data_IF_874298155466
#
_entry.id   IF_874298155466
#
_cell.length_a   1.000
_cell.length_b   1.000
_cell.length_c   1.000
_cell.angle_alpha   90.00
_cell.angle_beta   90.00
_cell.angle_gamma   90.00
#
_symmetry.space_group_name_H-M   'P 1'
#
loop_
_entity.id
_entity.type
_entity.pdbx_description
1 polymer ?
#
# COMPACT_ATOMS: atom_id res chain seq x y z
N UNK A 1 -4.20 -2.37 18.43
CA UNK A 1 -4.29 -2.19 16.64
C UNK A 1 -3.38 -0.89 16.44
N UNK A 2 -3.26 -0.69 15.16
CA UNK A 2 -1.90 -0.03 14.87
C UNK A 2 -1.93 1.47 15.16
N UNK A 3 -2.91 2.20 15.32
CA UNK A 3 -3.15 3.35 15.63
C UNK A 3 -2.61 3.76 17.54
N UNK A 4 -3.15 2.64 18.39
CA UNK A 4 -2.91 2.07 19.57
C UNK A 4 -1.05 2.41 19.53
N UNK A 5 -0.88 1.50 18.78
CA UNK A 5 1.00 0.84 18.92
C UNK A 5 1.96 2.35 18.30
N UNK A 6 0.85 3.39 17.85
CA UNK A 6 1.40 4.46 17.68
C UNK A 6 0.99 5.80 19.04
N UNK A 7 0.46 5.16 20.14
CA UNK A 7 -0.28 5.70 21.04
C UNK A 7 -1.35 7.26 20.41
N UNK A 8 -1.72 7.03 19.19
CA UNK A 8 -2.77 8.00 18.53
C UNK A 8 -4.03 7.74 19.00
N UNK A 9 -4.95 8.19 19.58
CA UNK A 9 -5.90 8.34 19.86
C UNK A 9 -7.37 7.83 19.34
N UNK A 10 -8.15 6.62 19.99
CA UNK A 10 -9.16 5.91 19.56
C UNK A 10 -9.86 6.92 18.36
N UNK A 11 -10.15 8.15 18.86
CA UNK A 11 -11.13 8.87 18.39
C UNK A 11 -10.81 9.63 16.85
N UNK A 12 -9.28 9.35 16.97
CA UNK A 12 -8.66 9.74 15.52
C UNK A 12 -8.95 8.78 14.62
N UNK A 13 -8.71 7.38 15.16
CA UNK A 13 -8.52 6.24 13.98
C UNK A 13 -10.55 6.25 13.76
N UNK A 14 -11.05 5.96 14.82
CA UNK A 14 -12.99 6.39 14.23
C UNK A 14 -12.87 7.25 13.35
N UNK A 15 -12.57 8.38 13.54
CA UNK A 15 -12.91 9.43 12.51
C UNK A 15 -12.31 9.84 11.16
N UNK A 16 -10.94 9.14 10.92
CA UNK A 16 -10.17 8.50 10.04
C UNK A 16 -11.11 7.29 8.86
N UNK A 17 -11.54 5.97 10.04
CA UNK A 17 -12.22 5.02 9.28
C UNK A 17 -13.60 5.36 8.87
N UNK A 18 -14.55 6.45 9.28
CA UNK A 18 -15.85 6.69 9.19
C UNK A 18 -15.82 6.79 7.41
N UNK A 19 -14.80 7.38 7.01
CA UNK A 19 -14.68 7.88 5.50
C UNK A 19 -13.89 6.35 4.71
N UNK A 20 -13.92 5.46 5.34
CA UNK A 20 -13.40 4.05 4.67
C UNK A 20 -14.15 3.64 3.37
N UNK A 21 -13.59 3.11 2.80
CA UNK A 21 -14.74 2.36 1.63
C UNK A 21 -13.62 1.19 1.07
N UNK A 22 -14.33 -0.04 1.12
CA UNK A 22 -13.62 -1.20 0.64
C UNK A 22 -13.84 -2.07 -1.32
N UNK A 23 -12.87 -2.14 -1.58
CA UNK A 23 -12.80 -2.65 -2.52
C UNK A 23 -12.44 -3.96 -2.77
N UNK A 24 -13.15 -5.36 -3.10
CA UNK A 24 -13.00 -6.66 -3.00
C UNK A 24 -13.22 -7.09 -4.48
N UNK A 25 -11.89 -7.66 -4.33
CA UNK A 25 -11.08 -8.23 -5.83
C UNK A 25 -10.87 -10.16 -5.78
N UNK A 26 -11.88 -10.74 -6.01
CA UNK A 26 -11.70 -12.15 -6.50
C UNK A 26 -10.43 -11.96 -7.58
N UNK A 27 -9.25 -12.32 -7.63
CA UNK A 27 -7.86 -12.13 -8.60
C UNK A 27 -7.63 -13.62 -9.40
N UNK A 28 -7.26 -14.20 -10.56
CA UNK A 28 -7.26 -15.33 -11.13
C UNK A 28 -6.24 -15.04 -12.25
N UNK A 29 -4.64 -15.48 -11.48
CA UNK A 29 -3.78 -16.29 -12.27
C UNK A 29 -4.04 -17.30 -12.96
N UNK A 30 -4.34 -17.42 -14.62
CA UNK A 30 -4.21 -18.72 -15.30
C UNK A 30 -2.47 -19.04 -15.09
N UNK A 31 -2.46 -20.52 -15.22
CA UNK A 31 -1.20 -21.67 -15.73
C UNK A 31 -0.64 -20.49 -16.67
N UNK A 32 0.68 -20.35 -17.10
CA UNK A 32 0.91 -19.59 -17.98
C UNK A 32 1.43 -21.30 -19.49
N UNK A 33 1.39 -21.05 -20.68
CA UNK A 33 1.79 -21.88 -20.96
C UNK A 33 3.20 -22.20 -22.28
N UNK A 34 3.53 -20.70 -21.42
CA UNK A 34 5.49 -20.65 -21.28
C UNK A 34 5.74 -20.67 -19.79
N UNK A 35 6.77 -21.63 -19.70
CA UNK A 35 7.35 -21.86 -18.14
C UNK A 35 8.71 -20.71 -17.94
N UNK A 36 8.64 -20.14 -19.08
CA UNK A 36 9.84 -19.32 -18.68
C UNK A 36 9.36 -17.76 -18.51
N UNK A 37 7.92 -17.51 -17.78
CA UNK A 37 6.74 -16.47 -17.63
C UNK A 37 7.34 -16.49 -16.11
N UNK A 38 8.24 -15.97 -15.56
CA UNK A 38 8.22 -15.95 -13.98
C UNK A 38 7.64 -14.62 -13.30
N UNK A 39 7.30 -13.91 -13.65
CA UNK A 39 6.48 -12.72 -12.84
C UNK A 39 5.12 -12.69 -13.50
N UNK A 40 4.02 -12.45 -12.78
CA UNK A 40 2.39 -12.84 -13.17
C UNK A 40 2.22 -11.56 -12.81
N UNK A 41 2.49 -10.52 -12.13
CA UNK A 41 2.26 -9.59 -11.82
C UNK A 41 3.59 -8.50 -11.49
N UNK A 42 3.78 -7.43 -11.96
CA UNK A 42 5.05 -6.55 -11.44
C UNK A 42 5.34 -6.03 -10.44
N UNK A 43 6.44 -6.04 -10.27
CA UNK A 43 6.70 -4.79 -8.94
C UNK A 43 5.46 -3.55 -9.00
N UNK A 44 5.25 -3.60 -8.11
CA UNK A 44 4.33 -2.17 -7.54
C UNK A 44 4.25 -2.29 -6.06
N UNK A 45 3.65 -0.92 -5.52
CA UNK A 45 2.90 -0.38 -4.08
C UNK A 45 1.67 -0.28 -4.67
N UNK A 46 1.19 -0.87 -3.32
CA UNK A 46 -0.80 -0.22 -3.47
C UNK A 46 -0.94 1.02 -3.34
N UNK A 47 -1.93 1.75 -3.36
CA UNK A 47 -2.60 3.06 -4.06
C UNK A 47 -3.62 3.58 -3.01
N UNK A 48 -4.03 2.57 -2.18
CA UNK A 48 -4.93 2.45 -1.13
C UNK A 48 -4.63 2.80 -0.02
N UNK A 49 -4.65 3.10 1.45
CA UNK A 49 -4.39 3.04 2.73
C UNK A 49 -4.11 1.58 3.03
N UNK A 50 -4.75 1.09 3.05
CA UNK A 50 -4.10 -0.41 3.48
C UNK A 50 -5.22 -1.79 2.57
N UNK A 51 -3.92 -2.65 2.80
CA UNK A 51 -4.68 -3.91 2.08
C UNK A 51 -4.64 -4.99 2.33
N UNK A 52 -5.74 -6.33 2.78
CA UNK A 52 -5.45 -7.33 3.24
C UNK A 52 -5.47 -8.44 1.89
N UNK A 53 -4.87 -9.24 1.94
CA UNK A 53 -4.71 -10.52 0.57
C UNK A 53 -4.82 -11.80 1.31
N UNK A 54 -5.36 -12.38 0.95
CA UNK A 54 -5.78 -14.03 1.02
C UNK A 54 -5.08 -14.65 -0.17
N UNK A 55 -4.35 -15.71 -0.19
CA UNK A 55 -3.93 -16.37 -1.07
C UNK A 55 -4.83 -18.12 -1.12
N UNK A 56 -5.29 -18.80 -2.06
CA UNK A 56 -5.97 -20.24 -2.17
C UNK A 56 -4.86 -21.35 -2.79
N UNK A 57 -4.21 -22.11 -1.73
CA UNK A 57 -3.80 -23.12 -2.41
C UNK A 57 -2.26 -22.92 -2.90
N UNK A 58 -2.00 -21.60 -3.93
CA UNK A 58 -1.32 -21.61 -4.51
C UNK A 58 -0.28 -20.27 -4.42
N UNK A 59 0.60 -20.41 -3.99
CA UNK A 59 1.33 -18.90 -3.68
C UNK A 59 1.48 -17.93 -4.62
N UNK A 60 2.86 -17.26 -4.47
CA UNK A 60 3.23 -16.78 -5.64
C UNK A 60 3.42 -14.95 -5.37
N UNK A 61 2.64 -14.47 -4.08
CA UNK A 61 2.83 -12.82 -3.41
C UNK A 61 4.26 -13.07 -2.82
N UNK A 62 4.93 -11.77 -3.47
CA UNK A 62 6.19 -12.11 -3.00
C UNK A 62 6.42 -10.38 -2.44
N UNK A 63 6.91 -9.86 -1.41
CA UNK A 63 7.08 -8.68 -0.98
C UNK A 63 8.86 -8.54 -0.99
N UNK A 64 8.90 -6.66 -1.21
CA UNK A 64 10.31 -6.79 -1.00
C UNK A 64 10.89 -6.26 0.28
N UNK A 65 11.95 -6.30 0.76
CA UNK A 65 12.67 -6.01 2.12
C UNK A 65 13.19 -4.24 1.91
N UNK A 66 13.67 -4.17 3.16
CA UNK A 66 14.61 -2.63 2.83
C UNK A 66 15.59 -2.68 2.45
N UNK A 67 16.19 -4.01 2.74
CA UNK A 67 17.32 -4.06 1.99
C UNK A 67 17.60 -5.05 0.21
N UNK A 68 16.25 -4.79 -0.21
CA UNK A 68 15.95 -5.04 -1.33
C UNK A 68 15.75 -6.33 -1.97
N UNK A 69 15.85 -7.35 -1.12
CA UNK A 69 15.52 -8.86 -1.00
C UNK A 69 14.06 -8.91 -1.39
N UNK A 70 13.77 -10.28 -1.82
CA UNK A 70 12.07 -10.74 -2.24
C UNK A 70 11.83 -11.66 -1.31
N UNK A 71 10.69 -11.86 -0.44
CA UNK A 71 9.96 -12.80 0.38
C UNK A 71 9.25 -13.03 -0.21
N UNK A 72 9.01 -14.72 -0.23
CA UNK A 72 7.56 -15.22 -0.43
C UNK A 72 6.54 -15.38 0.84
N UNK A 73 5.36 -15.15 0.23
CA UNK A 73 4.49 -14.80 1.47
C UNK A 73 3.92 -16.52 1.21
N UNK A 74 3.86 -16.98 2.18
CA UNK A 74 3.46 -18.65 2.43
C UNK A 74 1.47 -18.24 2.02
N UNK A 75 1.56 -19.37 1.52
CA UNK A 75 0.00 -19.52 0.98
C UNK A 75 -0.71 -21.06 2.19
N UNK A 76 -1.00 -20.26 3.52
CA UNK A 76 -1.57 -21.29 4.25
C UNK A 76 -3.17 -21.28 4.24
N UNK A 77 -3.37 -22.25 5.25
CA UNK A 77 -5.03 -21.81 5.67
C UNK A 77 -4.95 -20.67 6.80
N UNK A 78 -5.82 -20.20 6.59
CA UNK A 78 -6.62 -18.76 7.90
C UNK A 78 -5.07 -17.89 7.99
N UNK A 79 -4.29 -17.80 6.94
CA UNK A 79 -3.77 -16.62 7.19
C UNK A 79 -3.81 -15.68 5.99
N UNK A 80 -3.48 -14.55 6.29
CA UNK A 80 -3.91 -13.08 5.58
C UNK A 80 -2.98 -12.26 5.56
N UNK A 81 -1.77 -11.66 4.07
CA UNK A 81 -0.98 -10.45 4.61
C UNK A 81 -1.78 -8.88 4.59
N UNK A 82 -1.63 -8.31 5.41
CA UNK A 82 -1.92 -6.88 5.62
C UNK A 82 -1.16 -5.88 5.45
N UNK A 83 -1.04 -5.01 4.05
CA UNK A 83 0.19 -4.11 3.90
C UNK A 83 -0.53 -2.64 4.24
N UNK A 84 0.33 -2.18 3.95
CA UNK A 84 0.29 -0.74 4.08
C UNK A 84 0.07 0.08 2.40
N UNK A 85 -0.46 0.85 2.33
CA UNK A 85 -0.79 1.62 0.89
C UNK A 85 0.39 2.98 1.23
N UNK A 86 -0.07 4.07 0.47
CA UNK A 86 0.57 4.99 0.42
C UNK A 86 1.29 5.39 1.95
N UNK A 87 2.34 5.90 1.42
CA UNK A 87 3.27 5.94 2.81
C UNK A 87 2.56 6.56 4.05
N UNK A 88 2.33 5.17 4.93
CA UNK A 88 0.93 5.65 5.72
C UNK A 88 1.51 6.01 6.79
N UNK A 89 0.53 7.32 7.33
CA UNK A 89 1.05 7.89 8.60
C UNK A 89 2.40 8.70 9.01
N UNK A 90 3.23 8.55 7.69
CA UNK A 90 4.46 9.21 7.88
C UNK A 90 5.40 8.51 8.44
N UNK A 91 5.08 7.29 8.85
CA UNK A 91 6.12 6.41 9.33
C UNK A 91 6.17 4.63 8.57
N UNK A 92 5.12 4.63 8.20
CA UNK A 92 5.10 2.77 7.42
C UNK A 92 5.12 3.41 5.90
N UNK A 93 6.32 2.73 5.54
CA UNK A 93 6.85 2.58 4.04
C UNK A 93 5.87 1.79 3.48
N UNK A 94 4.62 2.20 2.52
CA UNK A 94 4.56 1.10 1.42
C UNK A 94 5.14 0.45 1.02
N UNK A 95 4.78 -0.93 1.02
CA UNK A 95 5.61 -2.32 0.40
C UNK A 95 5.73 -2.40 -0.94
N UNK A 96 6.49 -2.89 -1.69
CA UNK A 96 7.03 -3.03 -2.63
C UNK A 96 6.78 -4.84 -3.03
N UNK A 97 5.71 -4.94 -3.73
CA UNK A 97 5.49 -6.34 -4.02
C UNK A 97 4.72 -6.73 -5.50
N UNK A 98 4.96 -8.04 -5.55
CA UNK A 98 4.61 -8.69 -7.03
C UNK A 98 3.73 -10.35 -7.20
N UNK A 99 3.76 -10.75 -8.02
CA UNK A 99 3.14 -12.19 -8.16
C UNK A 99 3.99 -12.53 -8.99
N UNK A 100 4.60 -13.76 -8.84
CA UNK A 100 5.16 -14.79 -9.25
C UNK A 100 4.42 -15.93 -10.12
N UNK A 101 5.15 -16.55 -11.12
CA UNK A 101 4.55 -18.13 -11.04
C UNK A 101 5.26 -19.16 -10.36
N UNK A 102 3.75 -19.70 -9.68
CA UNK A 102 4.56 -20.91 -8.52
C UNK A 102 3.55 -22.00 -8.91
N UNK A 103 3.62 -23.27 -8.95
CA UNK A 103 3.24 -24.42 -9.39
C UNK A 103 2.57 -24.62 -10.75
N UNK A 104 1.82 -25.74 -11.12
CA UNK A 104 1.32 -25.96 -12.08
C UNK A 104 -0.49 -25.45 -11.98
N UNK A 105 -1.09 -25.42 -11.52
CA UNK A 105 -2.67 -24.51 -11.00
C UNK A 105 -2.63 -23.18 -11.25
N UNK A 106 -3.83 -22.70 -11.61
CA UNK A 106 -4.51 -21.48 -11.33
C UNK A 106 -4.16 -21.10 -10.01
N UNK A 107 -4.02 -19.71 -9.64
CA UNK A 107 -3.50 -19.19 -8.33
C UNK A 107 -5.20 -18.31 -8.69
N UNK A 108 -5.36 -18.59 -7.38
CA UNK A 108 -6.31 -17.84 -7.07
C UNK A 108 -6.07 -17.12 -5.63
N UNK A 109 -6.74 -15.56 -5.66
CA UNK A 109 -6.36 -14.69 -4.16
C UNK A 109 -7.39 -13.79 -4.25
N UNK A 110 -7.56 -13.36 -3.19
CA UNK A 110 -8.95 -12.47 -2.53
C UNK A 110 -8.24 -11.12 -1.89
N UNK A 111 -8.27 -9.97 -2.32
CA UNK A 111 -7.47 -9.10 -2.51
C UNK A 111 -8.98 -7.84 -1.25
N UNK A 112 -9.02 -7.09 -0.14
CA UNK A 112 -9.32 -6.54 -0.02
C UNK A 112 -8.67 -5.04 0.21
N UNK A 113 -9.22 -4.07 -0.61
CA UNK A 113 -8.72 -3.00 -0.91
C UNK A 113 -8.70 -1.53 -0.13
N UNK A 114 -8.41 -1.02 1.28
CA UNK A 114 -9.31 0.04 1.78
C UNK A 114 -8.89 1.33 1.17
N UNK A 115 -9.31 2.06 0.75
CA UNK A 115 -9.35 3.33 0.33
C UNK A 115 -9.87 4.45 1.37
N UNK A 116 -9.61 5.18 1.61
CA UNK A 116 -10.25 6.62 2.42
C UNK A 116 -10.68 7.69 1.54
N UNK A 117 -12.54 7.78 1.94
CA UNK A 117 -12.79 8.95 0.92
C UNK A 117 -12.98 10.40 1.31
N UNK A 118 -11.95 10.59 2.62
CA UNK A 118 -11.68 12.02 3.16
C UNK A 118 -10.58 12.60 3.00
N UNK A 119 -10.27 13.63 3.44
CA UNK A 119 -9.10 14.39 3.82
C UNK A 119 -8.50 13.77 4.60
N UNK A 120 -7.53 12.97 4.21
CA UNK A 120 -6.09 12.42 4.63
C UNK A 120 -4.87 13.25 5.97
N UNK A 121 -5.14 13.29 7.01
CA UNK A 121 -3.77 14.43 7.36
C UNK A 121 -2.84 13.26 8.39
N UNK A 122 -1.72 13.25 8.36
CA UNK A 122 -0.84 12.35 9.41
C UNK A 122 -1.29 13.03 10.95
N UNK A 123 -1.38 12.16 11.34
CA UNK A 123 -1.62 12.73 13.07
C UNK A 123 -0.68 13.15 13.79
N UNK A 124 -0.94 14.15 14.82
CA UNK A 124 -0.27 15.29 15.07
C UNK A 124 1.29 14.48 16.25
N UNK A 125 0.81 13.26 16.53
CA UNK A 125 1.54 12.06 17.53
C UNK A 125 2.67 11.70 16.70
N UNK A 126 2.50 11.55 15.35
CA UNK A 126 3.47 11.06 14.78
C UNK A 126 4.85 12.21 13.89
N UNK A 127 4.23 13.22 14.24
CA UNK A 127 5.18 14.23 13.79
C UNK A 127 5.97 15.04 15.56
N UNK A 128 7.36 15.01 14.92
CA UNK A 128 8.53 15.42 15.95
C UNK A 128 9.90 15.62 15.15
N UNK A 129 10.72 16.22 16.37
CA UNK A 129 11.83 16.59 15.53
C UNK A 129 12.83 15.40 14.63
N UNK A 130 12.42 14.36 15.22
CA UNK A 130 13.13 13.28 14.37
C UNK A 130 12.48 12.58 13.58
N UNK A 131 11.11 13.01 13.32
CA UNK A 131 10.35 12.75 11.94
C UNK A 131 9.30 13.85 11.86
N UNK A 132 9.83 15.16 11.00
CA UNK A 132 8.85 15.86 10.45
C UNK A 132 7.90 15.56 9.32
N UNK A 133 6.69 16.33 9.55
CA UNK A 133 5.73 15.90 9.03
C UNK A 133 6.43 16.40 7.51
N UNK A 134 5.92 15.03 6.15
CA UNK A 134 6.77 15.07 5.21
C UNK A 134 5.58 15.09 4.47
N UNK A 135 3.72 15.13 4.46
CA UNK A 135 2.90 15.35 3.62
C UNK A 135 1.57 16.28 4.48
N UNK A 136 1.45 17.39 3.68
CA UNK A 136 0.38 18.30 4.17
C UNK A 136 -0.81 17.32 3.79
N UNK A 137 -2.11 17.88 4.61
CA UNK A 137 -3.26 17.39 4.37
C UNK A 137 -4.04 16.96 2.87
N UNK A 138 -4.24 16.13 2.87
CA UNK A 138 -4.86 15.85 1.31
C UNK A 138 -5.82 14.77 0.63
N UNK A 139 -6.40 15.46 -0.20
CA UNK A 139 -7.72 14.49 -0.68
C UNK A 139 -6.99 13.33 -0.82
N UNK A 140 -7.65 11.77 -0.53
CA UNK A 140 -6.54 9.94 -1.03
C UNK A 140 -7.60 10.07 -2.09
N UNK A 141 -8.69 10.67 -2.57
CA UNK A 141 -9.17 10.20 -3.64
C UNK A 141 -8.84 10.93 -4.55
N UNK A 142 -8.25 12.57 -4.96
CA UNK A 142 -7.51 13.07 -5.44
C UNK A 142 -6.05 12.39 -5.25
N UNK A 143 -5.51 12.13 -4.77
CA UNK A 143 -4.10 11.25 -5.22
C UNK A 143 -4.42 10.24 -6.00
N UNK A 144 -5.30 9.55 -6.04
CA UNK A 144 -5.77 8.24 -6.83
C UNK A 144 -5.79 8.99 -8.20
N UNK A 145 -6.45 10.35 -8.60
CA UNK A 145 -6.73 10.47 -9.44
C UNK A 145 -5.54 11.70 -10.38
N UNK A 146 -4.69 11.97 -9.16
CA UNK A 146 -3.33 12.59 -9.69
C UNK A 146 -2.55 11.49 -10.18
N UNK A 147 -2.50 10.47 -9.64
CA UNK A 147 -1.57 9.25 -9.96
C UNK A 147 -1.60 9.17 -11.38
N UNK A 148 -2.53 8.97 -11.88
CA UNK A 148 -3.13 8.56 -13.54
C UNK A 148 -2.42 9.48 -14.44
N UNK A 149 -2.10 10.52 -13.90
CA UNK A 149 -1.81 11.69 -14.95
C UNK A 149 0.03 11.64 -15.40
N UNK A 150 0.14 11.98 -16.41
CA UNK A 150 1.56 12.44 -16.58
C UNK A 150 2.76 12.81 -16.02
N UNK A 151 2.24 14.09 -15.24
CA UNK A 151 2.80 14.69 -14.26
C UNK A 151 3.29 13.73 -12.82
N UNK A 152 2.29 12.73 -12.24
CA UNK A 152 2.07 11.77 -11.58
C UNK A 152 3.96 10.55 -12.02
N UNK A 153 3.80 10.23 -13.20
CA UNK A 153 4.60 9.31 -13.78
C UNK A 153 5.87 10.04 -13.69
N UNK A 154 5.76 11.08 -14.35
CA UNK A 154 7.81 11.49 -13.88
C UNK A 154 7.92 12.16 -12.30
N UNK A 155 7.02 12.22 -11.84
CA UNK A 155 7.42 12.27 -10.09
C UNK A 155 8.03 11.29 -9.74
N UNK A 156 9.62 11.64 -9.21
CA UNK A 156 10.30 10.52 -8.05
C UNK A 156 9.33 9.62 -6.83
N UNK A 157 8.74 10.93 -6.54
CA UNK A 157 7.37 10.29 -5.53
C UNK A 157 6.17 11.04 -5.36
N UNK A 158 5.12 10.14 -6.22
CA UNK A 158 3.93 10.77 -6.55
C UNK A 158 3.17 11.67 -5.62
N UNK A 159 3.11 10.94 -4.19
CA UNK A 159 2.49 11.36 -3.13
C UNK A 159 3.48 12.50 -2.66
N UNK A 160 4.45 12.96 -2.70
CA UNK A 160 5.26 14.21 -2.13
C UNK A 160 4.95 15.25 -3.34
N UNK A 161 4.76 14.69 -4.88
CA UNK A 161 4.56 15.78 -5.42
C UNK A 161 2.86 16.38 -5.33
N UNK A 162 1.86 15.72 -5.36
CA UNK A 162 0.62 15.95 -4.54
C UNK A 162 0.58 16.26 -3.93
N UNK A 163 1.04 16.21 -2.51
CA UNK A 163 0.64 16.91 -1.23
C UNK A 163 2.39 17.27 -0.37
N UNK A 164 3.23 16.79 -0.88
CA UNK A 164 4.79 17.65 -0.09
C UNK A 164 4.45 18.30 0.81
N UNK A 165 4.95 17.91 1.83
CA UNK A 165 5.40 19.53 2.49
C UNK A 165 6.82 20.62 1.66
N UNK A 166 6.85 21.67 1.21
CA UNK A 166 7.49 22.69 0.58
C UNK A 166 8.31 22.90 1.56
N UNK A 167 9.76 22.38 1.56
CA UNK A 167 11.05 23.07 2.52
C UNK A 167 11.17 24.31 1.75
N UNK A 168 10.90 25.75 2.36
CA UNK A 168 11.49 27.34 2.13
C UNK A 168 12.53 26.96 2.47
N UNK A 169 13.40 26.94 1.72
CA UNK A 169 14.77 27.03 2.19
C UNK A 169 15.44 28.63 2.32
N UNK A 170 15.12 29.31 3.50
CA UNK A 170 15.40 31.09 3.58
C UNK A 170 16.85 30.52 3.74
N UNK A 171 17.57 31.12 2.28
CA UNK A 171 18.87 31.30 1.84
C UNK A 171 19.32 32.72 2.94
#
# INVERSE_FOLDING_TARGET
MLFESFQIPQEQYESLSSSNTHLLRFLKYKTPEDNDTVIRFPSHTDKNFTTIVVQHDVGGLEVRTKDDDWISVESAPSQFLFMAGYGAMNRIKACHHRVKHCGDKDRYSLGMFTFNNGVFQVPKELVDESHPLLYNQFDSRGFIRFYNTPEAKKAESPIKAYCGVKISIYI
#
